data_IF_807647745229
#
_entry.id   IF_807647745229
#
_cell.length_a   1.000
_cell.length_b   1.000
_cell.length_c   1.000
_cell.angle_alpha   90.00
_cell.angle_beta   90.00
_cell.angle_gamma   90.00
#
_symmetry.space_group_name_H-M   'P 1'
#
loop_
_entity.id
_entity.type
_entity.pdbx_description
1 polymer ?
#
# COMPACT_ATOMS: atom_id res chain seq x y z
N UNK A 1 3.71 1.59 -1.88
CA UNK A 1 4.22 1.26 -2.09
C UNK A 1 4.35 1.01 -3.90
N UNK A 2 5.18 0.02 -4.38
CA UNK A 2 5.10 0.41 -6.23
C UNK A 2 4.88 -1.35 -6.44
N UNK A 3 3.66 -1.77 -6.05
CA UNK A 3 3.82 -3.13 -5.96
C UNK A 3 3.92 -3.67 -7.51
N UNK A 4 3.68 -3.59 -8.87
CA UNK A 4 3.85 -3.67 -9.76
C UNK A 4 5.49 -3.82 -10.53
N UNK A 5 6.21 -3.16 -9.02
CA UNK A 5 7.82 -3.79 -9.10
C UNK A 5 8.42 -4.34 -8.30
N UNK A 6 7.44 -5.37 -7.84
CA UNK A 6 7.99 -5.89 -6.50
C UNK A 6 7.78 -5.38 -5.22
N UNK A 7 7.60 -4.02 -4.74
CA UNK A 7 7.54 -3.92 -3.58
C UNK A 7 6.32 -3.84 -2.73
N UNK A 8 6.42 -4.71 -2.13
CA UNK A 8 5.39 -5.31 -0.76
C UNK A 8 5.28 -4.89 0.15
N UNK A 9 4.36 -5.25 0.79
CA UNK A 9 4.42 -4.78 2.65
C UNK A 9 4.53 -6.16 2.96
N UNK A 10 4.59 -7.45 2.59
CA UNK A 10 5.13 -8.43 3.18
C UNK A 10 6.44 -8.66 2.89
N UNK A 11 7.39 -8.19 1.98
CA UNK A 11 8.72 -8.63 1.53
C UNK A 11 9.11 -7.20 2.78
N UNK A 12 8.91 -5.81 2.27
CA UNK A 12 9.36 -4.56 3.28
C UNK A 12 9.29 -4.62 4.81
N UNK A 13 8.51 -4.75 5.54
CA UNK A 13 8.02 -4.27 6.87
C UNK A 13 8.12 -5.15 7.93
N UNK A 14 8.47 -6.90 7.24
CA UNK A 14 9.22 -7.59 8.08
C UNK A 14 10.81 -7.19 8.38
N UNK A 15 11.18 -6.85 7.32
CA UNK A 15 12.89 -6.07 7.29
C UNK A 15 12.85 -4.90 7.79
N UNK A 16 12.10 -3.65 7.98
CA UNK A 16 12.22 -2.98 8.71
C UNK A 16 11.54 -3.06 10.33
N UNK A 17 10.51 -3.63 10.97
CA UNK A 17 10.88 -4.47 11.91
C UNK A 17 11.93 -4.97 12.81
N UNK A 18 12.64 -6.26 11.72
CA UNK A 18 13.61 -6.76 12.38
C UNK A 18 14.91 -5.75 12.59
N UNK A 19 15.15 -4.93 11.56
CA UNK A 19 16.11 -3.90 11.79
C UNK A 19 16.08 -2.85 12.68
N UNK A 20 14.98 -2.48 13.46
CA UNK A 20 13.82 -1.62 13.85
C UNK A 20 14.06 -0.34 13.07
N UNK A 21 13.78 -0.05 11.69
CA UNK A 21 13.48 1.21 11.52
C UNK A 21 12.37 1.52 11.36
N UNK A 22 12.11 3.05 11.08
CA UNK A 22 11.15 3.65 10.86
C UNK A 22 10.82 3.57 9.80
N UNK A 23 9.44 3.33 9.44
CA UNK A 23 9.05 3.56 7.49
C UNK A 23 8.02 4.10 7.20
N UNK A 24 7.69 5.16 6.12
CA UNK A 24 6.26 5.68 5.40
C UNK A 24 6.00 5.02 4.48
N UNK A 25 5.12 5.22 4.42
CA UNK A 25 4.34 4.35 2.97
C UNK A 25 3.77 5.74 1.99
N UNK A 26 4.04 5.92 0.68
CA UNK A 26 3.63 7.02 -0.06
C UNK A 26 2.15 6.29 -0.32
N UNK A 27 1.32 7.45 -0.38
CA UNK A 27 -0.53 7.16 -0.80
C UNK A 27 -1.28 6.16 0.70
N UNK A 28 -2.15 6.28 0.45
CA UNK A 28 -2.77 5.93 2.11
C UNK A 28 -4.69 5.00 1.50
N UNK A 29 -5.27 6.34 1.12
CA UNK A 29 -6.71 6.00 0.79
C UNK A 29 -7.05 6.39 -0.58
N UNK A 30 -7.81 5.66 -1.56
CA UNK A 30 -8.16 5.89 -2.57
C UNK A 30 -8.85 7.26 -2.61
N UNK A 31 -8.39 8.35 -3.46
CA UNK A 31 -9.05 9.68 -3.46
C UNK A 31 -8.16 10.78 -4.26
N UNK A 32 -8.07 11.83 -3.66
CA UNK A 32 -7.71 13.33 -4.65
C UNK A 32 -6.39 12.32 -5.22
N UNK A 33 -5.40 12.44 -4.39
CA UNK A 33 -4.46 12.02 -4.91
C UNK A 33 -3.86 10.80 -5.73
N UNK A 34 -5.10 9.77 -6.09
CA UNK A 34 -4.88 8.89 -6.82
C UNK A 34 -3.72 8.18 -6.90
N UNK A 35 -2.96 7.68 -6.42
CA UNK A 35 -1.65 7.21 -5.73
C UNK A 35 -2.20 5.25 -6.39
N UNK A 36 -3.29 5.01 -6.28
CA UNK A 36 -3.31 3.53 -6.89
C UNK A 36 -2.84 3.57 -8.41
N UNK A 37 -2.95 3.85 -9.54
CA UNK A 37 -2.23 4.72 -10.63
C UNK A 37 -0.79 4.54 -10.06
N UNK A 38 -0.24 3.42 -11.60
CA UNK A 38 1.18 3.24 -11.63
C UNK A 38 1.59 5.16 -12.09
N UNK A 39 3.11 5.16 -11.98
CA UNK A 39 4.23 5.88 -12.50
C UNK A 39 3.76 5.98 -14.20
N UNK A 40 3.52 7.56 -15.03
CA UNK A 40 3.18 7.62 -16.01
C UNK A 40 2.11 6.99 -16.76
N UNK A 41 0.97 6.83 -15.73
CA UNK A 41 -0.59 6.56 -16.10
C UNK A 41 -0.82 8.03 -16.62
N UNK A 42 -1.67 8.40 -17.75
CA UNK A 42 -2.69 9.30 -18.11
C UNK A 42 -3.89 9.45 -17.16
N UNK A 43 -4.53 10.85 -17.27
CA UNK A 43 -5.93 10.99 -17.06
C UNK A 43 -6.77 10.12 -18.29
N UNK A 44 -7.67 9.68 -17.14
CA UNK A 44 -9.10 8.85 -17.92
C UNK A 44 -8.30 7.32 -18.33
N UNK A 45 -7.12 7.22 -17.40
CA UNK A 45 -6.61 5.37 -17.87
C UNK A 45 -8.07 5.22 -16.42
N UNK A 46 -8.07 3.53 -16.91
CA UNK A 46 -9.15 2.58 -16.41
C UNK A 46 -8.45 2.17 -14.67
N UNK A 47 -9.06 2.04 -14.14
CA UNK A 47 -8.61 1.78 -12.95
C UNK A 47 -7.76 0.30 -12.94
N UNK A 48 -6.60 0.18 -12.30
CA UNK A 48 -5.42 -0.84 -12.68
C UNK A 48 -5.53 -2.00 -11.83
N UNK A 49 -5.28 -3.27 -12.63
CA UNK A 49 -6.28 -4.74 -11.75
C UNK A 49 -5.17 -4.93 -10.38
N UNK A 50 -3.98 -4.01 -10.14
CA UNK A 50 -3.77 -3.74 -9.15
C UNK A 50 -3.16 -2.68 -9.03
N UNK A 51 -3.14 -1.85 -7.86
CA UNK A 51 -3.35 -1.15 -7.19
C UNK A 51 -1.42 -0.85 -6.87
N UNK A 52 -1.25 0.42 -7.35
CA UNK A 52 0.22 1.08 -6.69
C UNK A 52 0.44 1.32 -5.54
N UNK A 53 -0.12 2.43 -4.93
CA UNK A 53 0.67 2.69 -3.42
C UNK A 53 -0.77 2.90 -2.33
N UNK A 54 -1.97 2.91 -3.06
CA UNK A 54 -3.00 2.76 -1.83
C UNK A 54 -3.17 1.57 -1.27
N UNK A 55 -3.82 1.86 0.13
CA UNK A 55 -4.31 0.86 1.09
C UNK A 55 -5.43 0.29 1.60
N UNK A 56 -6.23 1.73 1.13
CA UNK A 56 -7.85 1.33 1.87
C UNK A 56 -8.41 2.07 0.54
N UNK A 57 -10.04 1.91 -0.02
CA UNK A 57 -10.75 2.44 -0.81
C UNK A 57 -11.31 3.51 -0.26
N UNK A 58 -12.19 4.38 -0.84
CA UNK A 58 -12.40 5.81 -0.41
C UNK A 58 -13.68 5.58 0.48
N UNK A 59 -14.35 3.98 1.17
CA UNK A 59 -14.94 3.74 1.92
C UNK A 59 -14.41 3.07 2.95
N UNK A 60 -13.03 3.08 2.65
CA UNK A 60 -12.31 2.73 4.10
C UNK A 60 -12.15 0.92 4.35
N UNK A 61 -12.63 0.40 2.96
CA UNK A 61 -12.31 -0.97 3.08
C UNK A 61 -11.15 -0.76 2.64
N UNK A 62 -10.29 -2.33 3.39
CA UNK A 62 -9.52 -2.85 2.83
C UNK A 62 -9.25 -2.58 0.85
N UNK A 63 -8.16 -2.93 0.12
CA UNK A 63 -7.91 -3.05 -1.10
C UNK A 63 -7.32 -4.47 -1.50
N UNK A 64 -6.60 -4.80 -0.24
CA UNK A 64 -5.85 -6.38 -0.05
C UNK A 64 -6.05 -6.38 1.61
N UNK A 65 -6.68 -7.22 1.94
CA UNK A 65 -6.85 -7.25 3.06
C UNK A 65 -5.75 -8.34 4.18
N UNK A 66 -5.63 -8.98 3.24
CA UNK A 66 -3.84 -9.87 3.89
C UNK A 66 -2.85 -8.74 3.90
N UNK A 67 -2.45 -7.42 3.34
CA UNK A 67 -1.82 -6.10 3.38
C UNK A 67 -2.09 -5.24 4.94
N UNK A 68 -3.28 -5.24 4.99
CA UNK A 68 -4.05 -4.52 6.32
C UNK A 68 -3.76 -5.74 7.44
N UNK A 69 -3.72 -6.63 7.38
CA UNK A 69 -3.77 -7.66 8.63
C UNK A 69 -2.58 -7.93 9.14
N UNK A 70 -1.54 -7.65 7.88
CA UNK A 70 0.08 -7.61 8.57
C UNK A 70 0.49 -6.63 8.93
N UNK A 71 -0.26 -5.41 8.32
CA UNK A 71 0.45 -3.71 8.70
C UNK A 71 -0.02 -4.42 10.58
N UNK A 72 -1.21 -4.23 10.45
CA UNK A 72 -1.96 -4.58 12.14
C UNK A 72 -1.19 -5.59 13.20
N UNK A 73 -0.76 -6.59 12.43
CA UNK A 73 0.76 -7.22 13.16
C UNK A 73 1.63 -7.24 13.74
N UNK A 74 2.06 -6.26 12.69
CA UNK A 74 3.36 -5.74 13.57
C UNK A 74 3.25 -4.80 13.75
N UNK A 75 2.43 -3.90 13.28
CA UNK A 75 2.20 -2.35 14.20
C UNK A 75 1.49 -2.22 15.98
N UNK A 76 0.61 -3.38 16.12
CA UNK A 76 -0.47 -3.37 17.24
C UNK A 76 0.60 -4.33 18.11
N UNK A 77 1.16 -3.60 19.12
CA UNK A 77 1.69 -4.50 20.56
C UNK A 77 0.04 -5.33 21.15
N UNK A 78 0.76 -6.32 21.72
CA UNK A 78 0.10 -7.57 22.62
C UNK A 78 -0.65 -6.14 23.85
#
# INVERSE_FOLDING_TARGET
>A
MARTNGSLFETSLPVFKRENVGCVNWGFVDGRTQTKYPWGSKEGSPEPETWFHEILKGDGAPYRKDEVDLIRKLTLSD
#
